data_IF_463062171019
#
_entry.id   IF_463062171019
#
_cell.length_a   1.000
_cell.length_b   1.000
_cell.length_c   1.000
_cell.angle_alpha   90.00
_cell.angle_beta   90.00
_cell.angle_gamma   90.00
#
_symmetry.space_group_name_H-M   'P 1'
#
loop_
_entity.id
_entity.type
_entity.pdbx_description
1 polymer ?
#
# COMPACT_ATOMS: atom_id res chain seq x y z
N UNK A 1 -3.48 -16.23 11.11
CA UNK A 1 -2.89 -15.30 9.87
C UNK A 1 -2.91 -15.77 8.69
N UNK A 2 -3.24 -14.98 7.60
CA UNK A 2 -3.09 -15.24 6.42
C UNK A 2 -2.09 -16.26 6.07
N UNK A 3 -1.96 -17.14 5.70
CA UNK A 3 -0.87 -17.84 5.15
C UNK A 3 0.10 -17.18 3.58
N UNK A 4 0.77 -15.96 3.92
CA UNK A 4 1.37 -15.49 2.82
C UNK A 4 3.03 -16.26 2.42
N UNK A 5 3.24 -16.09 1.52
CA UNK A 5 4.58 -16.31 0.97
C UNK A 5 5.64 -15.13 1.52
N UNK A 6 4.90 -14.61 0.92
CA UNK A 6 5.81 -12.61 0.83
C UNK A 6 5.17 -11.96 2.05
N UNK A 7 5.38 -11.08 2.41
CA UNK A 7 5.09 -9.78 3.59
C UNK A 7 6.22 -8.59 2.84
N UNK A 8 5.35 -7.48 2.22
CA UNK A 8 5.65 -5.92 2.46
C UNK A 8 5.24 -5.67 4.36
N UNK A 9 6.58 -5.38 4.86
CA UNK A 9 6.65 -5.03 5.58
C UNK A 9 6.91 -3.20 6.01
N UNK A 10 5.91 -2.62 6.26
CA UNK A 10 6.46 -0.65 6.10
C UNK A 10 6.70 -0.75 7.71
N UNK A 11 8.24 -0.15 8.40
CA UNK A 11 7.87 1.08 9.32
C UNK A 11 8.01 2.44 9.08
N UNK A 12 6.80 2.52 10.12
CA UNK A 12 6.30 4.02 10.20
C UNK A 12 6.97 4.92 10.31
N UNK A 13 7.48 4.93 11.50
CA UNK A 13 8.67 5.88 12.00
C UNK A 13 10.23 6.31 11.26
N UNK A 14 10.45 5.19 10.40
CA UNK A 14 11.95 5.03 9.51
C UNK A 14 11.14 5.25 8.24
N UNK A 15 9.84 5.79 7.94
CA UNK A 15 9.03 5.30 6.87
C UNK A 15 9.66 4.46 5.85
N UNK A 16 9.98 3.64 5.80
CA UNK A 16 10.60 2.08 5.01
C UNK A 16 10.21 0.72 4.78
N UNK A 17 10.18 0.69 3.45
CA UNK A 17 9.54 -0.70 2.88
C UNK A 17 10.45 -1.57 2.70
N UNK A 18 10.15 -2.96 3.72
CA UNK A 18 10.99 -3.83 3.23
C UNK A 18 10.05 -4.64 2.79
N UNK A 19 10.76 -5.93 2.48
CA UNK A 19 10.24 -7.19 1.44
C UNK A 19 10.68 -8.57 2.00
N UNK A 20 9.62 -9.25 2.72
CA UNK A 20 9.95 -10.00 4.24
C UNK A 20 9.48 -11.67 3.55
N UNK A 21 9.92 -12.80 3.52
CA UNK A 21 9.51 -14.30 3.46
C UNK A 21 10.02 -14.91 5.09
N UNK A 22 8.96 -15.71 5.29
CA UNK A 22 9.33 -16.67 6.55
C UNK A 22 10.97 -17.05 6.70
N UNK A 23 11.88 -17.01 5.74
CA UNK A 23 13.02 -17.01 5.64
C UNK A 23 14.00 -16.30 5.58
N UNK A 24 13.79 -15.04 5.91
CA UNK A 24 14.49 -13.85 5.68
C UNK A 24 15.09 -13.44 6.74
N UNK A 25 16.25 -12.73 7.33
CA UNK A 25 16.69 -12.42 8.69
C UNK A 25 16.03 -11.59 8.97
N UNK A 26 16.18 -12.23 10.59
CA UNK A 26 15.37 -11.37 11.57
C UNK A 26 15.62 -9.83 11.10
N UNK A 27 14.29 -8.81 11.31
CA UNK A 27 14.58 -7.04 11.49
C UNK A 27 15.25 -6.65 12.75
N UNK A 28 15.85 -6.19 12.81
CA UNK A 28 17.35 -5.81 13.98
C UNK A 28 16.54 -4.35 14.07
N UNK A 29 16.17 -3.87 15.05
CA UNK A 29 16.24 -2.60 15.44
C UNK A 29 16.23 -2.26 17.21
N UNK A 30 16.18 -0.96 17.54
CA UNK A 30 16.56 -0.60 18.48
C UNK A 30 15.92 0.30 19.08
N UNK A 31 15.11 0.59 19.99
CA UNK A 31 14.22 1.53 21.28
C UNK A 31 15.14 2.32 22.01
N UNK A 32 14.71 4.10 21.91
CA UNK A 32 14.99 4.53 22.79
C UNK A 32 14.24 4.83 23.91
N UNK A 33 14.51 5.20 24.82
CA UNK A 33 13.39 5.44 26.04
C UNK A 33 12.54 6.57 25.41
N UNK A 34 11.29 6.01 25.77
CA UNK A 34 9.96 6.77 24.99
C UNK A 34 9.48 6.92 23.99
N UNK A 35 10.56 5.77 22.89
CA UNK A 35 10.19 5.91 21.36
C UNK A 35 9.57 4.84 21.41
N UNK A 36 8.96 4.51 19.62
CA UNK A 36 8.18 3.41 19.07
C UNK A 36 9.03 3.44 17.45
N UNK A 37 8.41 2.19 17.12
CA UNK A 37 8.42 2.11 15.74
C UNK A 37 7.38 0.93 15.40
N UNK A 38 6.40 1.28 14.45
CA UNK A 38 5.14 0.11 14.35
C UNK A 38 5.41 -0.27 12.67
N UNK A 39 5.48 -1.28 12.99
CA UNK A 39 5.82 -2.40 11.92
C UNK A 39 3.90 -2.75 11.38
N UNK A 40 4.09 -2.40 10.13
CA UNK A 40 2.49 -2.88 9.42
C UNK A 40 2.84 -3.65 8.34
N UNK A 41 2.57 -5.59 8.26
CA UNK A 41 2.68 -6.55 7.58
C UNK A 41 1.64 -6.27 6.66
N UNK A 42 2.06 -6.51 5.31
CA UNK A 42 0.90 -6.45 4.00
C UNK A 42 1.36 -7.70 3.56
N UNK A 43 0.47 -8.86 3.52
CA UNK A 43 0.58 -9.77 2.52
C UNK A 43 0.61 -9.37 1.19
N UNK A 44 1.74 -10.07 0.45
CA UNK A 44 1.70 -9.48 -1.00
C UNK A 44 1.18 -10.48 -1.96
N UNK A 45 0.57 -10.42 -2.68
CA UNK A 45 -0.67 -10.72 -3.44
C UNK A 45 -0.14 -10.98 -4.66
N UNK A 46 -0.02 -11.63 -5.61
CA UNK A 46 -0.32 -11.88 -7.38
C UNK A 46 -1.10 -11.77 -7.97
N UNK A 47 -1.38 -10.40 -8.36
CA UNK A 47 -2.26 -10.18 -9.80
C UNK A 47 -1.96 -10.94 -10.83
N UNK A 48 -3.05 -11.82 -11.36
CA UNK A 48 -2.98 -12.58 -12.34
C UNK A 48 -3.82 -11.59 -13.21
N UNK A 49 -2.64 -11.40 -14.50
CA UNK A 49 -3.06 -10.45 -15.79
C UNK A 49 -1.95 -10.70 -16.82
N UNK A 50 -1.57 -9.69 -17.69
CA UNK A 50 -0.65 -9.70 -18.75
C UNK A 50 0.64 -9.75 -18.09
N UNK A 51 0.80 -9.01 -17.18
CA UNK A 51 2.08 -8.70 -17.02
C UNK A 51 3.09 -9.36 -14.98
N UNK A 52 1.81 -9.90 -14.82
CA UNK A 52 2.18 -10.75 -13.53
C UNK A 52 1.96 -9.63 -12.44
N UNK A 53 1.38 -8.70 -11.33
CA UNK A 53 2.02 -8.10 -10.54
C UNK A 53 1.89 -8.23 -9.13
N UNK A 54 3.22 -8.18 -8.39
CA UNK A 54 3.26 -8.76 -7.53
C UNK A 54 2.58 -7.51 -6.30
N UNK A 55 1.77 -7.20 -5.53
CA UNK A 55 1.02 -6.60 -5.00
C UNK A 55 0.63 -6.72 -4.11
N UNK A 56 0.80 -5.13 -2.23
CA UNK A 56 1.02 -5.40 -1.17
C UNK A 56 -0.30 -3.95 -0.73
N UNK A 57 -1.09 -4.13 -0.10
CA UNK A 57 -2.00 -3.12 0.53
C UNK A 57 -1.34 -2.42 2.08
N UNK A 58 -0.92 -1.22 2.07
CA UNK A 58 -0.66 -0.97 3.29
C UNK A 58 -1.53 -0.15 3.68
N UNK A 59 -2.20 1.30 3.24
CA UNK A 59 -3.09 1.47 3.57
C UNK A 59 -2.84 3.17 4.05
N UNK A 60 -3.12 4.02 5.01
CA UNK A 60 -2.59 5.34 5.01
C UNK A 60 -1.76 5.45 6.08
N UNK A 61 -0.79 6.27 5.69
CA UNK A 61 0.43 5.55 6.16
C UNK A 61 0.76 7.16 7.75
N UNK A 62 0.21 8.01 7.28
CA UNK A 62 -0.19 9.17 8.28
C UNK A 62 -0.78 8.79 9.37
N UNK A 63 -1.90 7.63 9.72
CA UNK A 63 -1.98 7.19 10.47
C UNK A 63 -1.62 6.00 11.48
N UNK A 64 -1.83 5.81 12.82
CA UNK A 64 -1.19 4.60 13.01
C UNK A 64 -1.51 3.17 13.00
N UNK A 65 -2.68 3.09 12.79
CA UNK A 65 -3.64 2.01 12.41
C UNK A 65 -3.78 1.95 10.89
N UNK A 66 -2.50 1.98 10.10
CA UNK A 66 -2.65 2.17 8.35
C UNK A 66 -3.61 1.33 7.98
N UNK A 67 -3.52 -0.44 8.47
CA UNK A 67 -4.25 -1.39 7.75
C UNK A 67 -5.56 -1.16 8.10
N UNK A 68 -6.14 -0.73 9.20
CA UNK A 68 -7.60 -0.35 9.62
C UNK A 68 -8.37 1.23 9.03
N UNK A 69 -7.38 1.83 8.01
CA UNK A 69 -7.91 2.38 6.72
C UNK A 69 -8.71 2.07 5.64
N UNK A 70 -8.08 0.68 5.60
CA UNK A 70 -8.48 -0.41 4.61
C UNK A 70 -9.71 -0.79 4.57
N UNK A 71 -10.69 -0.10 4.17
CA UNK A 71 -12.19 -0.85 3.54
C UNK A 71 -12.54 -2.15 2.88
N UNK A 72 -11.66 -1.72 1.47
CA UNK A 72 -11.87 -2.81 0.73
C UNK A 72 -10.34 -3.15 -0.41
N UNK A 73 -10.32 -4.04 -1.07
CA UNK A 73 -9.51 -4.15 -2.08
C UNK A 73 -9.75 -4.98 -3.41
N UNK A 74 -10.31 -4.83 -4.17
CA UNK A 74 -10.41 -5.34 -5.43
C UNK A 74 -9.48 -5.61 -6.28
N UNK A 75 -8.78 -6.74 -6.88
CA UNK A 75 -8.14 -6.84 -8.33
C UNK A 75 -9.22 -7.52 -9.53
N UNK A 76 -8.93 -6.41 -10.39
CA UNK A 76 -9.81 -6.71 -11.62
C UNK A 76 -9.24 -7.22 -12.24
N UNK A 77 -9.51 -8.48 -13.57
CA UNK A 77 -8.97 -8.96 -14.69
C UNK A 77 -8.41 -8.34 -15.39
N UNK A 78 -7.40 -8.15 -15.99
CA UNK A 78 -6.67 -6.73 -16.73
C UNK A 78 -5.79 -5.65 -15.87
N UNK A 79 -5.42 -5.67 -15.03
CA UNK A 79 -4.33 -5.03 -14.73
C UNK A 79 -4.98 -3.70 -13.56
N UNK A 80 -6.01 -3.96 -13.11
CA UNK A 80 -6.63 -2.44 -11.96
C UNK A 80 -6.43 -3.43 -11.34
N UNK A 81 -6.02 -2.65 -10.06
CA UNK A 81 -6.24 -2.92 -8.30
C UNK A 81 -7.07 -1.47 -7.98
N UNK A 82 -8.04 -1.99 -7.03
CA UNK A 82 -9.14 -0.87 -7.16
C UNK A 82 -9.03 -0.90 -5.49
N UNK A 83 -8.75 -0.15 -4.82
CA UNK A 83 -8.78 0.29 -3.58
C UNK A 83 -9.74 1.16 -3.01
N UNK A 84 -10.39 1.33 -2.05
CA UNK A 84 -11.72 2.20 -1.04
C UNK A 84 -10.38 1.79 0.44
N UNK A 85 -10.51 2.84 0.78
CA UNK A 85 -9.35 3.34 2.25
C UNK A 85 -10.52 4.58 2.92
N UNK A 86 -10.73 4.78 3.98
CA UNK A 86 -11.29 5.87 5.03
C UNK A 86 -10.55 6.53 5.96
N UNK A 87 -10.46 7.68 5.77
CA UNK A 87 -9.70 8.57 6.07
C UNK A 87 -8.82 9.42 4.83
N UNK A 88 -8.16 10.98 5.43
CA UNK A 88 -7.25 11.32 4.29
C UNK A 88 -5.48 11.15 4.74
N UNK A 89 -5.03 11.59 3.94
CA UNK A 89 -3.50 11.19 3.74
C UNK A 89 -2.53 10.57 3.20
N UNK A 90 -1.46 9.92 3.21
CA UNK A 90 -0.70 9.43 2.26
C UNK A 90 -1.14 7.75 2.27
N UNK A 91 -1.86 7.36 1.33
CA UNK A 91 -1.63 6.12 1.10
C UNK A 91 -0.29 5.12 0.59
N UNK A 92 -0.20 4.47 1.13
CA UNK A 92 0.96 3.45 0.78
C UNK A 92 0.83 2.01 0.50
N UNK A 93 1.44 1.62 -0.96
CA UNK A 93 1.44 0.29 -1.34
C UNK A 93 2.42 -0.01 -1.44
N UNK A 94 2.57 -1.69 -1.43
CA UNK A 94 3.55 -1.99 -2.77
C UNK A 94 3.44 -2.52 -3.90
N UNK A 95 4.09 -2.30 -4.96
CA UNK A 95 3.73 -2.66 -6.03
C UNK A 95 4.83 -2.82 -6.83
N UNK A 96 5.51 -4.58 -7.39
CA UNK A 96 6.43 -4.68 -8.16
C UNK A 96 7.22 -3.79 -9.12
N UNK A 97 5.63 -3.57 -10.28
CA UNK A 97 5.74 -2.86 -11.48
C UNK A 97 5.34 -1.51 -11.25
N UNK A 98 5.83 -0.56 -11.83
CA UNK A 98 5.40 0.91 -12.20
C UNK A 98 3.93 0.88 -12.75
N UNK A 99 2.54 1.37 -12.10
CA UNK A 99 1.49 1.49 -12.71
C UNK A 99 1.83 2.87 -13.47
N UNK A 100 0.98 2.85 -14.76
CA UNK A 100 0.62 3.68 -16.25
C UNK A 100 -0.22 4.72 -15.12
N UNK A 101 -1.02 4.95 -14.55
CA UNK A 101 -1.87 6.09 -13.94
C UNK A 101 -2.55 5.44 -12.65
N UNK A 102 -3.00 6.15 -11.73
CA UNK A 102 -3.32 6.61 -10.66
C UNK A 102 -4.73 7.34 -10.87
N UNK A 103 -5.70 7.16 -10.21
CA UNK A 103 -6.76 7.96 -10.25
C UNK A 103 -7.60 7.72 -8.85
N UNK A 104 -8.19 8.78 -8.04
CA UNK A 104 -8.62 9.19 -6.95
C UNK A 104 -9.70 9.73 -7.33
N UNK A 105 -10.97 8.74 -6.63
CA UNK A 105 -12.41 9.42 -7.10
C UNK A 105 -12.76 9.27 -8.14
N UNK A 106 -11.90 8.64 -8.97
CA UNK A 106 -12.40 8.35 -10.65
C UNK A 106 -11.59 9.35 -11.16
N UNK A 107 -10.17 10.56 -10.92
CA UNK A 107 -9.79 11.47 -11.14
C UNK A 107 -8.93 10.83 -11.34
N UNK A 108 -7.91 11.43 -12.45
CA UNK A 108 -6.28 11.41 -12.13
C UNK A 108 -5.35 11.91 -11.65
N UNK A 109 -4.50 11.01 -11.15
CA UNK A 109 -4.11 11.79 -10.02
C UNK A 109 -1.82 11.45 -10.09
N UNK A 110 -1.36 12.34 -9.50
CA UNK A 110 -0.23 12.01 -9.23
C UNK A 110 0.42 11.18 -8.39
N UNK A 111 1.26 10.39 -8.49
CA UNK A 111 1.70 9.26 -7.45
C UNK A 111 3.44 9.18 -7.97
N UNK A 112 4.08 9.20 -6.36
CA UNK A 112 5.26 8.52 -6.53
C UNK A 112 5.52 6.26 -6.11
N UNK A 113 6.28 6.49 -7.43
CA UNK A 113 6.99 5.24 -7.03
C UNK A 113 8.50 4.93 -7.24
N UNK A 114 9.18 4.73 -5.72
CA UNK A 114 10.51 4.68 -5.51
C UNK A 114 10.81 3.07 -5.45
N UNK A 115 11.86 3.32 -5.57
CA UNK A 115 12.90 1.70 -5.56
C UNK A 115 11.98 1.00 -4.27
N UNK A 116 12.34 -0.87 -4.51
CA UNK A 116 11.66 -1.31 -4.02
C UNK A 116 10.35 -1.41 -4.42
N UNK A 117 9.50 -0.76 -4.98
CA UNK A 117 8.11 -1.14 -5.45
C UNK A 117 7.24 -0.13 -3.96
N UNK A 118 7.80 0.85 -3.50
CA UNK A 118 7.20 1.67 -2.65
C UNK A 118 6.45 2.36 -3.20
N UNK A 119 4.81 2.56 -3.60
CA UNK A 119 3.93 3.43 -3.95
C UNK A 119 3.31 4.25 -3.41
N UNK A 120 3.01 5.52 -3.17
CA UNK A 120 2.38 6.30 -2.28
C UNK A 120 1.46 7.66 -3.77
N UNK A 121 0.14 7.61 -2.50
CA UNK A 121 -0.77 8.41 -3.49
C UNK A 121 -1.31 9.14 -2.21
N UNK A 122 -1.12 10.73 -2.92
CA UNK A 122 -1.66 11.50 -1.61
C UNK A 122 -3.45 11.75 -2.00
N UNK A 123 -4.32 11.20 -0.59
CA UNK A 123 -5.69 11.20 -0.50
C UNK A 123 -5.76 12.48 0.03
N UNK A 124 -6.47 13.22 -0.36
CA UNK A 124 -6.87 14.87 0.26
C UNK A 124 -8.35 14.62 0.46
N UNK A 125 -8.92 15.26 1.89
CA UNK A 125 -9.77 15.56 2.05
C UNK A 125 -10.86 16.29 1.36
N UNK A 126 -12.19 15.69 0.99
CA UNK A 126 -13.41 15.58 0.61
C UNK A 126 -14.57 16.16 1.06
N UNK A 127 -15.05 17.72 1.28
CA UNK A 127 -16.37 17.34 2.06
C UNK A 127 -17.64 17.16 1.80
N UNK A 128 -17.56 16.24 0.04
CA UNK A 128 -18.76 16.22 -0.34
C UNK A 128 -18.44 14.22 -0.01
N UNK A 129 -17.54 14.01 0.13
CA UNK A 129 -17.76 11.87 -0.03
C UNK A 129 -17.32 11.82 1.16
N UNK A 130 -19.03 10.63 1.63
CA UNK A 130 -18.61 10.51 3.34
C UNK A 130 -17.55 9.56 3.73
N UNK A 131 -16.17 10.03 3.79
CA UNK A 131 -14.97 9.94 4.43
C UNK A 131 -14.42 8.35 3.78
N UNK A 132 -14.58 8.01 2.84
CA UNK A 132 -13.93 7.15 1.98
C UNK A 132 -13.34 7.49 0.51
N UNK A 133 -12.30 6.88 0.07
CA UNK A 133 -11.63 7.46 -1.34
C UNK A 133 -11.57 6.07 -2.15
N UNK A 134 -11.75 6.20 -3.25
CA UNK A 134 -11.43 4.72 -4.15
C UNK A 134 -10.18 5.17 -4.71
N UNK A 135 -8.84 4.27 -4.75
CA UNK A 135 -8.22 4.63 -5.83
C UNK A 135 -7.99 3.64 -6.93
N UNK A 136 -7.50 3.94 -7.87
CA UNK A 136 -7.29 3.10 -8.65
C UNK A 136 -5.61 2.74 -9.12
N UNK A 137 -5.13 2.00 -9.25
CA UNK A 137 -3.97 1.41 -10.03
C UNK A 137 -3.92 0.82 -11.15
N UNK A 138 -3.73 1.23 -12.67
CA UNK A 138 -3.98 0.90 -14.02
C UNK A 138 -2.28 0.45 -14.50
N UNK A 139 -2.20 -0.89 -14.69
CA UNK A 139 -0.93 -1.38 -15.37
C UNK A 139 -1.14 -1.80 -16.77
N UNK A 140 -2.00 -2.22 -17.31
CA UNK A 140 -1.89 -2.18 -19.13
C UNK A 140 -2.23 -0.87 -19.48
N UNK A 141 -1.88 -0.94 -20.88
CA UNK A 141 -1.90 0.31 -21.87
C UNK A 141 -3.78 0.62 -22.12
#
# INVERSE_FOLDING_TARGET
MANAAEYAVYRCQSENLLMMTPQSQPIQFTLQPSSFELFTFAPVTMIVGDVGVRFAPTGLVNMMNCGGSIVDVEFRDGSEVKMKVKGAGRLLVFSSVRPQRCLVDGFDDKFEWGNGGKLMVDVSWKMSLMWCFVTRLLYCR
#
